data_IF_187490415085
#
_entry.id   IF_187490415085
#
_cell.length_a   1.000
_cell.length_b   1.000
_cell.length_c   1.000
_cell.angle_alpha   90.00
_cell.angle_beta   90.00
_cell.angle_gamma   90.00
#
_symmetry.space_group_name_H-M   'P 1'
#
loop_
_entity.id
_entity.type
_entity.pdbx_description
1 polymer ?
#
# COMPACT_ATOMS: atom_id res chain seq x y z
N UNK A 1 -25.35 -62.79 -37.54
CA UNK A 1 -24.06 -62.59 -38.61
C UNK A 1 -23.60 -61.09 -38.85
N UNK A 2 -22.63 -60.49 -38.77
CA UNK A 2 -21.09 -60.99 -37.91
C UNK A 2 -20.68 -59.86 -37.13
N UNK A 3 -20.02 -59.82 -36.50
CA UNK A 3 -19.26 -59.11 -35.18
C UNK A 3 -18.06 -58.35 -35.84
N UNK A 4 -18.14 -57.24 -35.70
CA UNK A 4 -16.50 -56.34 -35.73
C UNK A 4 -16.55 -55.86 -34.11
N UNK A 5 -15.47 -55.81 -33.74
CA UNK A 5 -14.83 -55.25 -32.45
C UNK A 5 -14.16 -53.75 -32.65
N UNK A 6 -14.18 -52.93 -31.92
CA UNK A 6 -13.63 -51.70 -32.29
C UNK A 6 -12.15 -52.09 -31.40
N UNK A 7 -11.35 -51.47 -32.12
CA UNK A 7 -9.82 -51.52 -31.67
C UNK A 7 -9.76 -50.28 -30.44
N UNK A 8 -8.87 -50.81 -29.78
CA UNK A 8 -8.70 -50.00 -28.55
C UNK A 8 -7.68 -49.54 -29.01
N UNK A 9 -7.22 -47.74 -28.81
CA UNK A 9 -6.38 -46.79 -29.32
C UNK A 9 -6.06 -46.97 -27.75
N UNK A 10 -4.46 -46.86 -27.49
CA UNK A 10 -3.50 -46.46 -26.67
C UNK A 10 -3.29 -44.80 -26.55
N UNK A 11 -3.83 -44.62 -25.53
CA UNK A 11 -3.63 -43.36 -24.39
C UNK A 11 -2.19 -43.42 -23.97
N UNK A 12 -1.25 -42.76 -25.22
CA UNK A 12 0.55 -42.63 -24.83
C UNK A 12 -0.23 -40.98 -23.84
N UNK A 13 0.42 -41.65 -22.53
CA UNK A 13 0.69 -41.12 -21.38
C UNK A 13 2.10 -39.97 -21.99
N UNK A 14 1.82 -38.51 -22.28
CA UNK A 14 2.89 -37.95 -22.31
C UNK A 14 3.19 -37.64 -21.03
N UNK A 15 4.86 -38.08 -20.77
CA UNK A 15 5.64 -38.22 -19.31
C UNK A 15 5.95 -36.47 -19.98
N UNK A 16 5.73 -35.52 -19.01
CA UNK A 16 6.01 -34.18 -18.82
C UNK A 16 7.95 -34.57 -17.98
N UNK A 17 8.76 -34.26 -18.57
CA UNK A 17 10.21 -34.25 -18.31
C UNK A 17 10.13 -34.04 -17.08
N UNK A 18 11.06 -34.54 -16.49
CA UNK A 18 10.97 -34.44 -14.10
C UNK A 18 11.84 -33.05 -14.37
N UNK A 19 12.67 -32.60 -15.41
CA UNK A 19 13.10 -31.60 -15.38
C UNK A 19 12.79 -30.05 -15.33
N UNK A 20 11.70 -30.33 -15.92
CA UNK A 20 10.89 -28.85 -15.52
C UNK A 20 9.87 -29.11 -14.39
N UNK A 21 9.86 -29.98 -13.90
CA UNK A 21 8.73 -30.23 -12.46
C UNK A 21 10.18 -29.68 -11.09
N UNK A 22 11.41 -29.86 -11.45
CA UNK A 22 12.36 -29.30 -10.66
C UNK A 22 12.66 -27.96 -10.52
N UNK A 23 12.81 -27.53 -11.96
CA UNK A 23 12.81 -26.03 -11.88
C UNK A 23 11.64 -25.19 -11.28
N UNK A 24 10.22 -25.83 -12.03
CA UNK A 24 9.27 -25.30 -11.04
C UNK A 24 9.33 -25.01 -9.46
N UNK A 25 9.86 -26.34 -8.96
CA UNK A 25 9.39 -26.17 -7.28
C UNK A 25 10.90 -25.28 -7.09
N UNK A 26 11.66 -24.85 -7.68
CA UNK A 26 12.89 -24.32 -7.34
C UNK A 26 12.15 -22.40 -7.64
N UNK A 27 11.83 -22.13 -8.41
CA UNK A 27 11.13 -20.87 -8.43
C UNK A 27 9.84 -20.83 -7.71
N UNK A 28 8.89 -21.80 -6.60
CA UNK A 28 8.52 -21.41 -6.07
C UNK A 28 8.81 -21.41 -4.73
N UNK A 29 9.84 -22.14 -4.44
CA UNK A 29 10.75 -21.95 -3.29
C UNK A 29 11.73 -20.01 -3.03
N UNK A 30 11.66 -19.97 -4.57
CA UNK A 30 12.64 -18.70 -4.42
C UNK A 30 11.80 -17.28 -4.16
N UNK A 31 10.46 -18.11 -4.90
CA UNK A 31 8.83 -16.98 -4.39
C UNK A 31 8.52 -16.96 -3.15
N UNK A 32 8.64 -18.46 -2.83
CA UNK A 32 8.36 -17.83 -1.00
C UNK A 32 9.80 -17.01 -0.09
N UNK A 33 10.61 -17.66 -0.60
CA UNK A 33 11.75 -16.90 0.28
C UNK A 33 11.56 -15.35 0.14
N UNK A 34 11.49 -15.24 -1.37
CA UNK A 34 11.32 -13.56 -1.04
C UNK A 34 9.72 -13.24 -0.89
N UNK A 35 9.22 -13.54 -0.62
CA UNK A 35 7.81 -13.05 0.06
C UNK A 35 8.04 -13.04 1.44
N UNK A 36 8.59 -13.83 1.95
CA UNK A 36 9.15 -13.67 3.72
C UNK A 36 9.91 -12.69 3.91
N UNK A 37 11.43 -12.48 2.94
CA UNK A 37 11.95 -11.26 3.44
C UNK A 37 10.74 -10.22 2.80
N UNK A 38 10.70 -9.96 2.19
CA UNK A 38 9.69 -8.94 2.08
C UNK A 38 8.90 -8.34 3.22
N UNK A 39 8.27 -9.78 3.94
CA UNK A 39 7.07 -9.47 5.35
C UNK A 39 8.04 -9.32 6.43
N UNK A 40 9.26 -9.68 6.80
CA UNK A 40 9.98 -9.68 7.56
C UNK A 40 11.04 -8.01 7.51
N UNK A 41 11.03 -7.35 6.15
CA UNK A 41 11.31 -6.26 6.16
C UNK A 41 9.65 -5.13 6.39
N UNK A 42 8.86 -5.57 5.83
CA UNK A 42 7.77 -4.73 6.30
C UNK A 42 7.48 -4.75 8.11
N UNK A 43 7.75 -5.81 8.88
CA UNK A 43 7.45 -6.08 10.18
C UNK A 43 8.36 -5.54 10.77
N UNK A 44 9.86 -5.08 10.18
CA UNK A 44 11.10 -4.79 10.69
C UNK A 44 11.10 -3.01 10.67
N UNK A 45 10.09 -2.80 9.80
CA UNK A 45 9.43 -1.49 9.57
C UNK A 45 8.65 -0.26 10.25
N UNK A 46 7.49 -1.19 10.41
CA UNK A 46 6.88 -0.99 11.33
C UNK A 46 6.81 -1.25 13.09
N UNK A 47 7.60 -1.72 13.31
CA UNK A 47 8.27 -1.42 14.74
C UNK A 47 8.84 -0.01 14.40
N UNK A 48 9.35 0.93 13.93
CA UNK A 48 9.84 1.93 14.06
C UNK A 48 8.74 3.14 14.08
N UNK A 49 7.48 2.95 13.69
CA UNK A 49 6.60 3.95 13.42
C UNK A 49 5.99 4.20 14.46
N UNK A 50 5.98 5.22 15.15
CA UNK A 50 5.27 5.60 16.21
C UNK A 50 3.64 5.03 15.95
N UNK A 51 2.98 5.01 17.63
CA UNK A 51 1.39 4.28 17.27
C UNK A 51 0.98 5.53 17.76
N UNK A 52 -0.20 5.73 16.76
CA UNK A 52 -1.69 6.49 17.14
C UNK A 52 -1.89 5.95 18.69
N UNK A 53 -2.40 7.32 19.12
CA UNK A 53 -2.86 6.93 20.50
C UNK A 53 -5.04 7.81 20.59
N UNK A 54 -5.31 6.90 21.26
CA UNK A 54 -7.03 7.40 21.61
C UNK A 54 -7.41 7.77 19.85
N UNK A 55 -8.18 9.27 19.39
CA UNK A 55 -8.87 9.03 18.63
C UNK A 55 -7.54 10.08 17.20
N UNK A 56 -6.49 9.61 17.45
CA UNK A 56 -5.44 9.92 15.99
C UNK A 56 -4.88 8.88 15.20
N UNK A 57 -4.75 9.19 14.25
CA UNK A 57 -4.25 8.69 13.15
C UNK A 57 -2.86 9.09 12.49
N UNK A 58 -2.13 8.27 12.09
CA UNK A 58 -0.81 8.38 11.80
C UNK A 58 -0.74 8.47 9.90
N UNK A 59 -0.73 8.88 9.14
CA UNK A 59 -0.39 9.17 8.18
C UNK A 59 0.81 9.74 7.18
N UNK A 60 1.14 8.89 6.42
CA UNK A 60 2.23 9.60 5.37
C UNK A 60 1.71 10.30 4.32
N UNK A 61 2.08 11.73 4.40
CA UNK A 61 2.01 12.75 3.42
C UNK A 61 2.33 12.12 2.06
N UNK A 62 1.37 12.38 0.79
CA UNK A 62 2.19 11.96 -0.75
C UNK A 62 3.52 12.53 -0.48
N UNK A 63 4.42 12.09 -1.47
CA UNK A 63 5.29 12.68 -2.04
C UNK A 63 5.24 12.78 -3.26
N UNK A 64 5.45 14.39 -4.17
CA UNK A 64 5.41 14.37 -5.26
C UNK A 64 6.82 13.20 -6.25
N UNK A 65 6.48 12.97 -7.18
CA UNK A 65 7.72 12.35 -8.06
C UNK A 65 8.46 13.17 -8.24
N UNK A 66 9.74 12.76 -8.01
CA UNK A 66 11.28 13.67 -8.66
C UNK A 66 11.27 14.31 -9.84
N UNK A 67 10.48 13.64 -10.82
CA UNK A 67 10.39 14.01 -12.54
C UNK A 67 9.24 14.44 -12.68
N UNK A 68 8.59 15.43 -13.57
CA UNK A 68 7.50 16.08 -13.79
C UNK A 68 6.82 14.94 -15.22
N UNK A 69 5.85 15.17 -15.70
CA UNK A 69 5.36 14.23 -16.68
C UNK A 69 6.02 14.56 -17.70
N UNK A 70 6.55 16.05 -17.82
CA UNK A 70 7.08 16.94 -18.97
C UNK A 70 9.14 15.92 -19.04
N UNK A 71 9.34 15.57 -18.04
CA UNK A 71 10.71 14.89 -18.03
C UNK A 71 11.43 15.80 -17.38
N UNK A 72 11.11 16.87 -16.50
CA UNK A 72 12.26 18.17 -15.73
C UNK A 72 11.91 17.31 -14.96
N UNK A 73 13.68 17.29 -13.66
CA UNK A 73 13.52 16.79 -12.60
C UNK A 73 12.98 18.38 -11.47
N UNK A 74 12.85 17.83 -11.03
CA UNK A 74 12.53 19.12 -9.40
C UNK A 74 13.85 19.12 -8.81
N UNK A 75 14.33 19.96 -8.10
CA UNK A 75 14.98 20.35 -7.09
C UNK A 75 14.66 19.21 -5.74
N UNK A 76 15.17 19.74 -4.62
CA UNK A 76 14.83 18.65 -3.90
C UNK A 76 14.27 19.98 -2.62
N UNK A 77 14.48 21.23 -2.78
CA UNK A 77 13.86 22.19 -2.28
C UNK A 77 12.52 22.25 -2.96
N UNK A 78 12.03 22.04 -4.06
CA UNK A 78 11.05 21.95 -4.50
C UNK A 78 10.49 20.68 -4.22
N UNK A 79 10.92 19.82 -3.92
CA UNK A 79 9.83 18.03 -3.51
C UNK A 79 9.78 18.65 -2.02
N UNK A 80 10.21 19.14 -0.94
CA UNK A 80 10.28 19.36 0.38
C UNK A 80 9.02 20.55 0.71
N UNK A 81 8.96 21.55 -0.02
CA UNK A 81 7.84 22.40 0.11
C UNK A 81 6.74 21.97 -1.28
N UNK A 82 6.81 21.49 -1.80
CA UNK A 82 5.52 20.24 -2.06
C UNK A 82 4.87 19.33 -1.24
N UNK A 83 5.61 18.52 -0.13
CA UNK A 83 5.68 17.87 0.80
C UNK A 83 5.28 18.90 1.75
N UNK A 84 5.62 19.85 2.62
CA UNK A 84 5.42 20.76 3.05
C UNK A 84 3.48 21.08 2.73
N UNK A 85 3.04 21.56 1.95
CA UNK A 85 2.11 21.68 1.00
C UNK A 85 0.85 20.71 0.96
N UNK A 86 1.18 19.44 0.97
CA UNK A 86 0.78 18.16 0.42
C UNK A 86 -0.82 18.49 1.60
N UNK A 87 -1.90 18.41 0.97
CA UNK A 87 -3.35 18.22 1.72
C UNK A 87 -3.76 16.34 1.63
N UNK A 88 -3.09 15.68 0.55
CA UNK A 88 -3.30 14.10 0.90
C UNK A 88 -2.28 13.20 1.26
N UNK A 89 -2.96 12.24 2.06
CA UNK A 89 -1.57 11.24 2.23
C UNK A 89 -2.51 9.60 2.58
N UNK A 90 -1.77 9.32 2.79
CA UNK A 90 -1.87 7.48 3.34
C UNK A 90 -1.96 7.42 4.97
N UNK A 91 -3.24 6.69 4.88
CA UNK A 91 -3.24 6.49 6.35
C UNK A 91 -2.31 5.06 6.78
N UNK A 92 -1.80 5.18 7.75
CA UNK A 92 -0.74 3.95 8.25
C UNK A 92 -0.72 3.28 9.26
N UNK A 93 -1.62 3.49 10.18
CA UNK A 93 -2.06 3.51 11.66
C UNK A 93 -3.19 4.56 12.34
N UNK A 94 -4.47 3.82 13.17
CA UNK A 94 -5.23 4.62 13.77
C UNK A 94 -4.93 3.90 15.06
N UNK A 95 -5.78 4.75 16.09
CA UNK A 95 -6.09 5.07 17.09
C UNK A 95 -6.96 4.37 17.79
N UNK A 96 -6.95 3.50 19.09
CA UNK A 96 -8.38 2.41 19.44
C UNK A 96 -9.33 3.15 19.13
N UNK A 97 -9.30 4.34 19.75
CA UNK A 97 -10.74 5.25 19.43
C UNK A 97 -11.04 6.15 18.20
N UNK A 98 -10.45 5.72 17.32
CA UNK A 98 -10.61 6.71 16.17
C UNK A 98 -12.11 5.86 15.63
N UNK A 99 -13.03 6.86 15.07
CA UNK A 99 -14.32 6.35 14.62
C UNK A 99 -14.96 5.74 15.52
N UNK A 100 -14.86 6.43 16.69
CA UNK A 100 -16.04 5.69 17.92
C UNK A 100 -17.36 5.87 17.52
N UNK A 101 -18.08 4.74 18.00
CA UNK A 101 -19.50 4.76 17.46
C UNK A 101 -20.65 5.87 18.17
N UNK A 102 -20.20 6.33 19.59
CA UNK A 102 -20.55 7.48 20.61
C UNK A 102 -19.94 9.20 19.35
N UNK A 103 -19.26 8.63 19.11
CA UNK A 103 -19.13 10.43 17.97
C UNK A 103 -19.59 10.31 16.41
N UNK A 104 -19.12 8.81 15.95
CA UNK A 104 -19.55 8.64 14.45
C UNK A 104 -20.40 7.21 14.44
N UNK A 105 -22.00 7.60 14.48
CA UNK A 105 -23.05 6.52 14.22
C UNK A 105 -23.39 6.11 12.91
N UNK A 106 -22.98 6.26 11.92
CA UNK A 106 -22.66 5.68 10.68
C UNK A 106 -21.76 5.40 10.21
N UNK A 107 -20.95 5.22 11.30
CA UNK A 107 -19.55 4.51 10.70
C UNK A 107 -18.13 5.28 10.77
N UNK A 108 -17.13 4.66 10.43
CA UNK A 108 -15.82 5.30 10.03
C UNK A 108 -15.99 5.67 8.43
N UNK A 109 -15.11 6.68 8.70
CA UNK A 109 -14.82 7.59 6.93
C UNK A 109 -14.03 6.76 5.96
N UNK A 110 -13.03 6.19 6.71
CA UNK A 110 -11.97 5.81 6.48
C UNK A 110 -11.01 4.93 7.00
N UNK A 111 -10.65 4.00 6.47
CA UNK A 111 -9.53 2.88 7.38
C UNK A 111 -8.07 2.77 6.65
N UNK A 112 -7.51 2.09 7.53
CA UNK A 112 -6.11 1.62 7.55
C UNK A 112 -5.62 1.47 6.04
N UNK A 113 -4.88 2.42 5.54
CA UNK A 113 -4.48 1.34 4.13
C UNK A 113 -5.16 3.05 2.71
N UNK A 114 -6.16 3.20 3.10
CA UNK A 114 -6.72 4.54 2.40
C UNK A 114 -6.40 5.92 1.95
N UNK A 115 -6.15 6.45 0.93
CA UNK A 115 -5.78 7.79 0.60
C UNK A 115 -6.62 8.79 1.37
N UNK A 116 -6.34 10.13 2.00
CA UNK A 116 -7.05 11.26 2.83
C UNK A 116 -6.43 12.36 2.30
N UNK A 117 -7.58 13.64 1.94
CA UNK A 117 -7.42 14.57 2.03
C UNK A 117 -7.72 15.18 3.62
N UNK A 118 -7.05 16.19 3.22
CA UNK A 118 -6.90 16.97 4.72
C UNK A 118 -6.23 18.24 4.64
N UNK A 119 -6.55 19.20 6.29
CA UNK A 119 -6.33 20.57 5.60
C UNK A 119 -4.63 20.58 5.43
N UNK A 120 -4.05 21.63 4.61
CA UNK A 120 -2.59 21.65 4.73
C UNK A 120 -1.69 21.78 5.70
N UNK A 121 -2.54 22.21 6.82
CA UNK A 121 -2.38 22.73 8.15
C UNK A 121 -2.94 22.06 9.17
N UNK A 122 -3.58 20.73 8.77
CA UNK A 122 -4.00 19.95 9.92
C UNK A 122 -2.90 19.48 10.45
N UNK A 123 -3.07 18.47 11.26
CA UNK A 123 -2.38 17.49 12.69
C UNK A 123 -0.79 17.99 12.32
N UNK A 124 -0.42 17.73 13.54
CA UNK A 124 1.09 17.21 13.94
C UNK A 124 2.04 16.95 13.13
N UNK A 125 3.30 17.36 12.57
CA UNK A 125 4.08 16.89 11.59
C UNK A 125 5.48 16.52 12.85
N UNK A 126 5.66 15.25 12.24
CA UNK A 126 6.55 14.44 12.94
C UNK A 126 7.74 13.62 11.88
N UNK A 127 8.80 14.21 12.12
CA UNK A 127 10.25 13.43 11.36
C UNK A 127 10.39 11.94 12.20
N UNK A 128 10.52 11.23 10.86
CA UNK A 128 11.15 9.77 11.47
C UNK A 128 11.90 9.55 10.66
N UNK A 129 13.01 8.15 11.23
CA UNK A 129 13.93 7.61 9.93
C UNK A 129 13.29 6.99 9.25
N UNK A 130 13.42 7.29 7.99
CA UNK A 130 12.69 7.44 6.64
C UNK A 130 11.67 8.65 6.25
N UNK A 131 11.34 9.25 6.94
CA UNK A 131 10.90 10.69 6.33
C UNK A 131 9.60 11.59 7.18
N UNK A 132 8.78 12.33 6.52
CA UNK A 132 8.00 12.74 7.16
C UNK A 132 6.49 12.43 7.67
N UNK A 133 5.95 12.01 8.65
CA UNK A 133 4.53 11.33 9.13
C UNK A 133 3.76 12.48 9.38
N UNK A 134 2.43 12.50 9.41
CA UNK A 134 1.51 13.41 10.37
C UNK A 134 0.76 12.78 11.03
N UNK A 135 -0.13 13.34 12.38
CA UNK A 135 -0.82 12.76 13.00
C UNK A 135 -1.99 13.82 12.82
N UNK A 136 -2.90 13.32 12.71
CA UNK A 136 -4.67 13.96 12.37
C UNK A 136 -5.11 13.18 13.56
N UNK A 137 -6.45 13.88 13.55
CA UNK A 137 -8.03 13.59 14.62
C UNK A 137 -8.17 13.01 13.44
N UNK A 138 -9.40 12.14 14.09
CA UNK A 138 -10.11 11.20 13.40
C UNK A 138 -11.18 12.21 12.02
N UNK A 139 -11.42 13.58 12.78
CA UNK A 139 -12.42 14.60 12.22
C UNK A 139 -11.67 15.69 11.66
N UNK A 140 -10.48 15.66 11.29
CA UNK A 140 -9.29 16.29 10.17
C UNK A 140 -9.45 16.03 9.00
N UNK A 141 -9.78 14.32 8.78
CA UNK A 141 -10.21 13.90 7.06
C UNK A 141 -11.84 14.63 6.36
N UNK A 142 -10.66 15.86 5.19
CA UNK A 142 -12.00 16.13 4.47
C UNK A 142 -12.39 15.35 3.63
N UNK A 143 -12.28 14.32 3.11
CA UNK A 143 -12.37 13.57 1.89
C UNK A 143 -11.24 11.74 1.66
N UNK A 144 -11.94 11.26 1.33
CA UNK A 144 -11.05 10.01 0.40
C UNK A 144 -11.05 10.10 -0.67
N UNK A 145 -9.96 9.08 -1.43
CA UNK A 145 -9.66 8.87 -3.12
C UNK A 145 -9.06 7.89 -2.93
N UNK A 146 -9.26 7.86 -4.05
CA UNK A 146 -8.51 6.22 -4.59
C UNK A 146 -6.89 6.28 -5.12
N UNK A 147 -6.77 7.57 -5.85
CA UNK A 147 -5.40 7.64 -6.16
C UNK A 147 -4.69 8.94 -5.89
N UNK A 148 -4.22 9.20 -5.59
CA UNK A 148 -3.13 10.80 -5.15
C UNK A 148 -2.91 11.41 -6.23
N UNK A 149 -2.52 10.73 -7.49
CA UNK A 149 -1.99 11.44 -8.71
C UNK A 149 -3.20 12.06 -9.12
N UNK A 150 -4.44 11.82 -8.84
CA UNK A 150 -5.45 12.47 -9.35
C UNK A 150 -5.59 14.22 -8.89
N UNK A 151 -5.11 14.06 -7.68
CA UNK A 151 -5.28 15.64 -6.92
C UNK A 151 -4.18 16.63 -7.55
N UNK A 152 -4.67 17.45 -8.09
CA UNK A 152 -3.46 19.03 -8.75
C UNK A 152 -3.14 19.48 -7.32
N UNK A 153 -2.13 19.42 -7.01
CA UNK A 153 -1.43 20.23 -5.78
C UNK A 153 -1.52 21.59 -6.09
N UNK A 154 -1.95 22.46 -5.77
CA UNK A 154 -1.35 24.05 -6.33
C UNK A 154 -0.36 24.27 -5.03
N UNK A 155 0.43 24.92 -5.51
CA UNK A 155 1.65 25.17 -4.81
C UNK A 155 1.79 27.04 -4.56
#
# INVERSE_FOLDING_TARGET
>A
MTEQKPTTMSSSSTEVPKIKLALAEKYEKEKEEEADKQNSIKDKESTKLPQPTGWRMLVLPFKAKPKTKGGIYLSDESIERSQVASTCGLILAMGPHCYDKGKFPEGPWCKVGDWVIFARYAGSRILIDGGEVRLLNDDEVLATVKDPEDIFHQF
#
